data_IF_724684844373
#
_entry.id   IF_724684844373
#
_cell.length_a   1.000
_cell.length_b   1.000
_cell.length_c   1.000
_cell.angle_alpha   90.00
_cell.angle_beta   90.00
_cell.angle_gamma   90.00
#
_symmetry.space_group_name_H-M   'P 1'
#
loop_
_entity.id
_entity.type
_entity.pdbx_description
1 polymer ?
#
# COMPACT_ATOMS: atom_id res chain seq x y z
N UNK A 1 -2.05 -4.22 -20.32
CA UNK A 1 -2.18 -3.19 -18.98
C UNK A 1 -1.73 -3.81 -18.26
N UNK A 2 -1.31 -2.99 -16.92
CA UNK A 2 -0.91 -3.33 -15.81
C UNK A 2 -1.05 -3.02 -14.64
N UNK A 3 -1.18 -4.15 -13.28
CA UNK A 3 -2.53 -3.83 -12.12
C UNK A 3 -1.95 -3.46 -11.24
N UNK A 4 -1.61 -1.76 -10.47
CA UNK A 4 -1.30 -2.06 -9.78
C UNK A 4 -2.09 -2.67 -8.17
N UNK A 5 -1.26 -2.99 -7.20
CA UNK A 5 -2.25 -4.02 -5.98
C UNK A 5 -1.70 -3.13 -4.81
N UNK A 6 -2.56 -3.25 -4.06
CA UNK A 6 -1.88 -3.26 -2.44
C UNK A 6 -2.65 -4.33 -1.84
N UNK A 7 -2.07 -4.62 -1.32
CA UNK A 7 -1.70 -5.81 -0.15
C UNK A 7 -1.73 -5.65 1.36
N UNK A 8 -1.73 -6.83 2.30
CA UNK A 8 -1.66 -6.34 3.65
C UNK A 8 -1.59 -7.70 4.24
N UNK A 9 -0.62 -8.16 5.00
CA UNK A 9 -0.54 -9.47 6.04
C UNK A 9 -0.53 -8.81 7.13
N UNK A 10 -1.40 -9.95 7.64
CA UNK A 10 -1.42 -9.74 9.47
C UNK A 10 -0.40 -10.10 10.34
N UNK A 11 0.56 -10.89 9.68
CA UNK A 11 1.81 -11.44 10.67
C UNK A 11 2.91 -10.65 10.36
N UNK A 12 3.00 -9.47 8.96
CA UNK A 12 3.90 -8.77 8.94
C UNK A 12 3.46 -7.65 9.47
N UNK A 13 2.02 -7.61 9.99
CA UNK A 13 1.53 -6.28 10.26
C UNK A 13 2.00 -6.18 12.28
N UNK A 14 1.89 -7.88 12.60
CA UNK A 14 2.29 -7.74 13.59
C UNK A 14 3.94 -7.56 14.05
N UNK A 15 4.63 -8.06 13.12
CA UNK A 15 5.62 -7.78 13.44
C UNK A 15 6.43 -6.52 12.84
N UNK A 16 6.22 -5.75 12.29
CA UNK A 16 6.19 -4.49 12.01
C UNK A 16 6.00 -3.91 13.13
N UNK A 17 4.97 -3.92 14.09
CA UNK A 17 4.38 -3.17 15.54
C UNK A 17 5.50 -3.59 16.18
N UNK A 18 5.65 -4.86 16.03
CA UNK A 18 7.12 -5.26 17.20
C UNK A 18 8.55 -4.52 17.36
N UNK A 19 9.00 -4.04 15.77
CA UNK A 19 9.95 -3.41 15.70
C UNK A 19 9.82 -2.16 15.17
N UNK A 20 8.78 -1.42 15.85
CA UNK A 20 8.23 0.10 15.74
C UNK A 20 8.04 0.53 14.45
N UNK A 21 7.99 0.22 13.33
CA UNK A 21 7.04 0.18 12.28
C UNK A 21 5.89 0.48 11.88
N UNK A 22 5.14 -0.13 13.15
CA UNK A 22 3.59 0.28 13.19
C UNK A 22 2.88 -0.57 12.74
N UNK A 23 1.73 -0.55 13.00
CA UNK A 23 0.50 -1.19 12.43
C UNK A 23 -0.01 -1.09 11.11
N UNK A 24 0.62 -0.11 10.24
CA UNK A 24 -0.18 0.35 9.33
C UNK A 24 0.98 -0.09 8.27
N UNK A 25 1.17 -1.06 8.25
CA UNK A 25 2.25 -1.99 6.93
C UNK A 25 1.53 -2.64 5.62
N UNK A 26 1.51 -2.12 5.27
CA UNK A 26 1.42 -2.29 3.31
C UNK A 26 2.42 -2.79 2.56
N UNK A 27 2.12 -3.51 1.26
CA UNK A 27 2.94 -3.85 0.23
C UNK A 27 2.22 -3.51 -1.28
N UNK A 28 2.65 -2.70 -1.90
CA UNK A 28 2.17 -2.10 -2.97
C UNK A 28 3.07 -2.87 -4.09
N UNK A 29 2.83 -3.42 -4.89
CA UNK A 29 3.12 -4.12 -6.49
C UNK A 29 2.30 -4.24 -7.63
N UNK A 30 3.30 -4.48 -8.73
CA UNK A 30 2.07 -4.16 -10.22
C UNK A 30 2.50 -5.58 -11.22
N UNK A 31 1.43 -5.69 -11.12
CA UNK A 31 1.28 -7.04 -11.82
C UNK A 31 0.92 -7.13 -13.23
N UNK A 32 1.34 -7.89 -14.23
CA UNK A 32 0.47 -8.19 -15.80
C UNK A 32 -1.01 -8.28 -15.60
N UNK A 33 -1.59 -8.62 -14.87
CA UNK A 33 -2.96 -9.32 -14.72
C UNK A 33 -3.57 -9.05 -13.29
N UNK A 34 -4.28 -9.33 -12.74
CA UNK A 34 -5.63 -9.34 -11.44
C UNK A 34 -5.11 -10.97 -11.12
N UNK A 35 -4.81 -11.89 -11.86
CA UNK A 35 -4.26 -13.34 -11.95
C UNK A 35 -2.70 -13.37 -11.34
N UNK A 36 -2.17 -12.71 -12.04
CA UNK A 36 -0.61 -12.56 -11.47
C UNK A 36 -0.61 -11.97 -10.08
N UNK A 37 -1.64 -10.74 -10.03
CA UNK A 37 -1.08 -10.00 -8.77
C UNK A 37 -1.90 -11.22 -7.66
N UNK A 38 -2.91 -12.23 -8.10
CA UNK A 38 -3.46 -13.12 -6.85
C UNK A 38 -2.53 -14.07 -7.08
N UNK A 39 -1.75 -15.08 -7.55
CA UNK A 39 -0.48 -15.66 -7.74
C UNK A 39 0.54 -15.12 -6.99
N UNK A 40 0.70 -13.94 -7.12
CA UNK A 40 1.84 -13.33 -6.00
C UNK A 40 1.19 -13.16 -4.45
N UNK A 41 0.53 -12.91 -4.58
CA UNK A 41 -0.05 -12.74 -3.18
C UNK A 41 -0.43 -14.26 -2.87
N UNK A 42 -0.41 -15.34 -3.39
CA UNK A 42 -0.29 -16.92 -3.11
C UNK A 42 0.89 -17.32 -2.81
N UNK A 43 1.97 -16.55 -3.73
CA UNK A 43 3.43 -17.04 -3.25
C UNK A 43 3.98 -16.54 -2.09
N UNK A 44 3.26 -15.37 -1.74
CA UNK A 44 3.38 -14.61 -0.35
C UNK A 44 4.59 -13.78 -0.57
N UNK A 45 4.94 -13.09 0.43
CA UNK A 45 6.45 -12.12 0.71
C UNK A 45 6.79 -12.00 2.12
N UNK A 46 8.06 -11.68 1.93
CA UNK A 46 8.94 -11.79 3.72
C UNK A 46 8.80 -13.11 4.16
N UNK A 47 8.29 -14.44 3.49
CA UNK A 47 8.18 -15.43 4.02
C UNK A 47 6.94 -15.84 4.63
N UNK A 48 6.10 -14.86 4.47
CA UNK A 48 4.42 -15.02 4.95
C UNK A 48 3.22 -15.17 4.09
N UNK A 49 2.58 -16.28 4.21
CA UNK A 49 1.42 -16.64 3.04
C UNK A 49 0.02 -16.07 3.45
N UNK A 50 0.02 -15.05 4.27
CA UNK A 50 -1.50 -14.65 4.98
C UNK A 50 -1.77 -13.40 3.91
N UNK A 51 -1.36 -12.89 2.86
CA UNK A 51 -1.50 -11.73 2.11
C UNK A 51 -2.55 -11.58 1.83
N UNK A 52 -3.44 -9.83 1.72
CA UNK A 52 -4.59 -10.44 1.55
C UNK A 52 -4.51 -9.16 0.41
N UNK A 53 -5.13 -9.13 -0.77
CA UNK A 53 -4.90 -7.81 -1.46
C UNK A 53 -6.39 -7.49 -1.02
N UNK A 54 -6.22 -5.85 -0.62
CA UNK A 54 -7.57 -4.66 -0.35
C UNK A 54 -7.71 -4.13 -1.11
N UNK A 55 -7.37 -3.63 -2.25
CA UNK A 55 -7.63 -3.14 -3.61
C UNK A 55 -6.57 -2.79 -4.44
N UNK A 56 -7.08 -3.20 -5.93
CA UNK A 56 -6.41 -3.01 -7.42
C UNK A 56 -7.11 -2.55 -8.46
N UNK A 57 -6.05 -1.78 -8.84
CA UNK A 57 -6.57 -0.95 -10.45
C UNK A 57 -5.49 -1.00 -11.16
N UNK A 58 -6.29 -0.90 -12.45
CA UNK A 58 -5.41 -1.28 -13.92
C UNK A 58 -4.98 -0.12 -14.19
N UNK A 59 -3.89 0.00 -14.81
CA UNK A 59 -3.13 1.72 -14.88
C UNK A 59 -2.67 0.67 -16.07
N UNK A 60 -2.11 1.65 -17.25
CA UNK A 60 -1.89 1.30 -18.65
C UNK A 60 -0.06 1.84 -18.24
N UNK A 61 0.70 1.20 -18.86
CA UNK A 61 1.94 1.57 -19.01
C UNK A 61 2.78 1.71 -17.59
N UNK A 62 1.96 1.25 -16.42
CA UNK A 62 2.68 1.89 -15.42
C UNK A 62 3.80 0.70 -14.60
N UNK A 63 5.26 1.11 -14.52
CA UNK A 63 6.41 -0.15 -14.49
C UNK A 63 5.88 -0.30 -12.39
N UNK A 64 6.65 -1.27 -11.86
CA UNK A 64 6.58 -1.75 -10.44
C UNK A 64 7.67 -0.86 -9.90
N UNK A 65 8.94 -0.63 -10.76
CA UNK A 65 9.65 0.66 -10.26
C UNK A 65 9.50 2.37 -10.27
N UNK A 66 8.12 2.11 -10.77
CA UNK A 66 7.95 3.98 -10.87
C UNK A 66 6.80 4.28 -10.27
N UNK A 67 5.95 2.82 -9.93
CA UNK A 67 5.13 2.91 -9.25
C UNK A 67 5.49 3.16 -7.60
N UNK A 68 6.82 2.42 -7.50
CA UNK A 68 7.55 2.42 -6.23
C UNK A 68 7.92 3.78 -5.61
N UNK A 69 8.98 4.14 -6.84
CA UNK A 69 9.34 5.15 -6.66
C UNK A 69 8.58 6.52 -6.53
N UNK A 70 7.42 6.78 -7.30
CA UNK A 70 6.38 7.86 -6.39
C UNK A 70 5.82 7.43 -5.16
N UNK A 71 5.29 6.46 -4.76
CA UNK A 71 4.99 6.52 -3.66
C UNK A 71 5.79 6.74 -2.42
N UNK A 72 7.66 6.23 -2.83
CA UNK A 72 8.36 6.18 -1.83
C UNK A 72 8.78 7.87 -1.93
N UNK A 73 8.38 8.95 -2.74
CA UNK A 73 8.39 10.34 -2.49
C UNK A 73 7.38 10.50 -1.41
N UNK A 74 6.43 9.80 -0.99
CA UNK A 74 5.39 10.56 -0.14
C UNK A 74 5.90 9.92 0.92
N UNK A 75 5.54 8.35 0.92
CA UNK A 75 5.70 7.42 1.94
C UNK A 75 6.85 6.66 2.60
N UNK A 76 7.06 6.59 3.47
CA UNK A 76 8.39 6.05 3.68
C UNK A 76 8.51 4.39 3.39
N UNK A 77 8.88 4.01 2.41
CA UNK A 77 9.36 2.55 2.13
C UNK A 77 10.09 1.67 3.43
N UNK A 78 10.00 0.73 4.03
CA UNK A 78 10.78 0.07 4.42
C UNK A 78 11.55 -0.95 3.96
N UNK A 79 12.79 -0.55 3.98
CA UNK A 79 13.86 -0.84 2.93
C UNK A 79 14.44 -2.60 3.74
N UNK A 80 14.53 -3.42 2.96
CA UNK A 80 14.83 -5.09 3.23
C UNK A 80 16.07 -5.08 3.68
N UNK A 81 16.96 -4.22 3.46
CA UNK A 81 18.10 -4.59 3.83
C UNK A 81 18.40 -3.96 5.50
N UNK A 82 17.74 -3.36 6.30
CA UNK A 82 17.88 -2.84 7.49
C UNK A 82 16.85 -3.90 8.08
N UNK A 83 15.76 -4.17 7.60
CA UNK A 83 14.81 -5.75 8.24
C UNK A 83 15.12 -6.92 7.68
N UNK A 84 15.78 -7.91 7.70
CA UNK A 84 16.19 -9.04 7.34
C UNK A 84 14.50 -10.27 7.23
N UNK A 85 13.95 -9.93 7.95
CA UNK A 85 12.52 -10.29 7.93
C UNK A 85 11.95 -10.29 6.60
N UNK A 86 12.22 -9.48 5.77
CA UNK A 86 11.48 -9.33 4.55
C UNK A 86 11.66 -9.84 3.52
N UNK A 87 13.39 -10.86 3.76
CA UNK A 87 13.98 -11.56 2.97
C UNK A 87 13.71 -10.88 1.30
N UNK A 88 13.78 -9.70 1.50
CA UNK A 88 14.08 -8.81 -0.25
C UNK A 88 13.03 -8.51 -0.68
N UNK A 89 12.22 -7.93 0.06
CA UNK A 89 10.73 -7.79 -0.21
C UNK A 89 10.69 -6.44 -0.45
N UNK A 90 10.54 -6.03 -1.70
CA UNK A 90 10.67 -4.52 -2.02
C UNK A 90 8.79 -4.23 -1.96
N UNK A 91 8.82 -2.66 -1.83
CA UNK A 91 7.58 -2.41 -1.94
C UNK A 91 6.42 -2.52 -0.47
N UNK A 92 7.15 -2.33 -0.02
CA UNK A 92 6.20 -2.65 1.70
C UNK A 92 6.31 -0.65 2.37
N UNK A 93 5.75 -0.73 2.78
CA UNK A 93 5.33 0.89 2.89
C UNK A 93 4.80 0.74 4.24
N UNK A 94 5.12 1.69 5.12
CA UNK A 94 4.37 2.01 6.14
C UNK A 94 3.97 3.33 6.21
N UNK A 95 2.44 3.80 6.28
CA UNK A 95 1.49 4.20 6.07
C UNK A 95 0.97 5.32 6.94
N UNK A 96 1.43 6.44 6.77
CA UNK A 96 0.81 7.55 8.60
C UNK A 96 -0.89 7.67 8.02
N UNK A 97 -1.35 7.38 9.43
CA UNK A 97 -2.97 7.28 8.92
C UNK A 97 -3.44 8.81 9.15
N UNK A 98 -2.84 9.94 9.38
CA UNK A 98 -2.84 11.29 9.62
C UNK A 98 -2.77 11.85 7.86
N UNK A 99 -1.51 10.89 7.12
CA UNK A 99 -1.56 11.82 5.75
C UNK A 99 -2.75 10.78 4.90
N UNK A 100 -3.24 10.14 5.07
CA UNK A 100 -4.48 9.54 4.51
C UNK A 100 -6.05 10.43 4.81
N UNK A 101 -6.16 10.13 5.92
CA UNK A 101 -6.95 11.57 6.49
C UNK A 101 -7.24 12.79 5.74
N UNK A 102 -5.41 13.25 6.14
CA UNK A 102 -5.74 14.24 5.17
C UNK A 102 -5.92 14.35 3.45
N UNK A 103 -5.26 13.46 3.05
CA UNK A 103 -5.94 13.37 2.03
C UNK A 103 -7.43 12.82 1.31
N UNK A 104 -7.90 12.57 1.93
CA UNK A 104 -9.58 12.21 2.06
C UNK A 104 -9.97 13.46 2.40
N UNK A 105 -9.67 14.18 3.15
CA UNK A 105 -10.53 15.57 3.68
C UNK A 105 -9.75 16.43 2.75
N UNK A 106 -9.02 16.84 2.08
CA UNK A 106 -8.46 17.18 0.69
C UNK A 106 -9.61 16.49 -0.72
N UNK A 107 -9.48 15.79 -0.74
CA UNK A 107 -10.59 14.97 -1.71
C UNK A 107 -12.03 15.46 -1.34
N UNK A 108 -12.67 15.77 -0.40
CA UNK A 108 -13.89 15.96 -0.23
C UNK A 108 -14.31 17.78 0.08
N UNK A 109 -13.56 18.51 0.35
CA UNK A 109 -13.12 19.60 0.13
C UNK A 109 -13.29 19.65 -1.28
N UNK A 110 -12.93 19.25 -2.34
CA UNK A 110 -12.80 19.73 -3.58
C UNK A 110 -14.27 18.86 -4.03
N UNK A 111 -14.78 18.61 -3.36
CA UNK A 111 -16.20 17.47 -4.44
C UNK A 111 -17.51 18.31 -4.01
N UNK A 112 -17.33 19.14 -2.72
CA UNK A 112 -18.63 19.88 -2.26
C UNK A 112 -19.18 19.62 -0.84
N UNK A 113 -19.41 20.63 -0.14
CA UNK A 113 -19.81 21.58 1.07
C UNK A 113 -20.58 20.41 2.16
N UNK A 114 -20.24 19.21 2.05
CA UNK A 114 -20.34 17.78 3.11
C UNK A 114 -19.19 18.58 4.59
N UNK A 115 -19.65 18.01 5.83
CA UNK A 115 -19.47 18.92 6.87
C UNK A 115 -18.00 17.45 7.31
N UNK A 116 -17.06 18.18 7.43
CA UNK A 116 -16.03 17.73 7.79
C UNK A 116 -16.27 17.24 9.09
N UNK A 117 -16.38 16.15 9.26
CA UNK A 117 -16.62 15.37 10.12
C UNK A 117 -15.39 13.96 10.62
N UNK A 118 -14.65 13.57 11.43
CA UNK A 118 -14.56 12.95 11.62
C UNK A 118 -13.81 11.85 10.77
N UNK A 119 -13.03 11.90 9.75
CA UNK A 119 -12.83 10.57 8.63
C UNK A 119 -12.41 9.26 9.37
N UNK A 120 -13.10 8.20 9.90
CA UNK A 120 -12.62 6.95 10.02
C UNK A 120 -12.20 6.30 8.96
N UNK A 121 -10.77 6.05 8.72
CA UNK A 121 -9.81 5.55 8.08
C UNK A 121 -9.97 4.20 7.93
N UNK A 122 -10.54 3.34 6.62
CA UNK A 122 -10.83 1.94 6.50
C UNK A 122 -9.21 1.36 5.81
N UNK A 123 -8.98 0.11 5.57
CA UNK A 123 -8.15 -0.34 5.12
C UNK A 123 -8.15 -0.14 3.71
N UNK A 124 -9.35 -0.17 2.56
CA UNK A 124 -9.61 0.26 1.58
C UNK A 124 -9.09 1.22 1.12
N UNK A 125 -9.81 2.88 2.19
CA UNK A 125 -9.39 3.80 1.89
C UNK A 125 -7.44 4.21 1.46
N UNK A 126 -6.77 3.05 3.22
CA UNK A 126 -5.34 3.13 2.81
C UNK A 126 -4.77 2.85 1.54
N UNK A 127 -5.65 1.79 0.66
CA UNK A 127 -4.96 1.40 -0.49
C UNK A 127 -5.26 1.93 -1.38
N UNK A 128 -6.34 2.55 -1.56
CA UNK A 128 -6.81 3.87 -2.56
C UNK A 128 -6.33 4.93 -2.83
N UNK A 129 -5.63 5.61 -1.56
CA UNK A 129 -4.55 6.69 -1.31
C UNK A 129 -3.29 6.26 -1.76
N UNK A 130 -2.39 4.76 -1.33
CA UNK A 130 -1.64 4.41 -2.02
C UNK A 130 -1.68 4.01 -3.39
N UNK A 131 -2.60 3.33 -3.85
CA UNK A 131 -2.48 3.38 -5.19
C UNK A 131 -3.06 5.19 -5.74
N UNK A 132 -3.24 5.83 -5.77
CA UNK A 132 -3.36 7.14 -6.38
C UNK A 132 -2.35 8.41 -6.55
N UNK A 133 -1.36 7.74 -5.26
CA UNK A 133 0.11 8.24 -4.73
C UNK A 133 1.13 7.50 -5.70
N UNK A 134 0.38 5.96 -6.16
CA UNK A 134 1.74 5.23 -7.16
C UNK A 134 1.45 5.62 -8.50
N UNK A 135 0.30 6.13 -8.90
CA UNK A 135 -0.21 6.24 -10.43
C UNK A 135 0.47 7.63 -10.91
N UNK A 136 0.58 7.47 -11.88
CA UNK A 136 0.75 9.10 -13.03
C UNK A 136 -0.61 10.11 -12.77
#
# INVERSE_FOLDING_TARGET
MAVVYVARSAALTKWASDVGLGKHTFKLGVAADKEAARAAAEAGWAGETDWKILHSQEVEGLSEEDALARLGRREKAVDPAYYPRLKGAAGVYRISLANVQNSLLVARAMASDEPLTEIKVKPKDIAEYMIRNAVP
#
